data_IF_659640895170
#
_entry.id   IF_659640895170
#
_cell.length_a   1.000
_cell.length_b   1.000
_cell.length_c   1.000
_cell.angle_alpha   90.00
_cell.angle_beta   90.00
_cell.angle_gamma   90.00
#
_symmetry.space_group_name_H-M   'P 1'
#
loop_
_entity.id
_entity.type
_entity.pdbx_description
1 polymer ?
#
# COMPACT_ATOMS: atom_id res chain seq x y z
N UNK A 1 11.23 55.51 5.53
CA UNK A 1 12.77 54.55 5.72
C UNK A 1 12.23 54.04 7.31
N UNK A 2 11.35 54.57 8.22
CA UNK A 2 11.33 53.93 9.28
C UNK A 2 10.01 52.84 9.13
N UNK A 3 9.77 52.10 8.33
CA UNK A 3 8.36 50.92 8.38
C UNK A 3 9.51 49.68 7.16
N UNK A 4 10.66 50.12 6.67
CA UNK A 4 11.36 48.68 6.28
C UNK A 4 12.27 48.65 7.34
N UNK A 5 12.97 49.79 8.56
CA UNK A 5 13.62 49.28 9.26
C UNK A 5 12.80 48.45 10.21
N UNK A 6 11.71 48.56 10.60
CA UNK A 6 11.04 48.22 11.74
C UNK A 6 10.37 46.51 11.15
N UNK A 7 9.98 46.26 9.78
CA UNK A 7 10.40 44.94 9.09
C UNK A 7 11.37 44.29 8.80
N UNK A 8 12.47 44.55 8.84
CA UNK A 8 13.80 43.80 9.18
C UNK A 8 13.93 43.64 10.53
N UNK A 9 13.69 44.33 11.83
CA UNK A 9 13.51 43.94 12.62
C UNK A 9 13.01 42.59 13.24
N UNK A 10 11.75 42.86 12.77
CA UNK A 10 10.30 41.78 13.01
C UNK A 10 10.54 40.08 11.85
N UNK A 11 11.81 40.85 10.86
CA UNK A 11 12.35 39.21 10.21
C UNK A 11 13.08 38.59 11.03
N UNK A 12 13.73 39.66 11.95
CA UNK A 12 15.27 38.93 12.73
C UNK A 12 14.82 38.67 14.11
N UNK A 13 13.90 39.24 14.40
CA UNK A 13 12.52 38.49 15.71
C UNK A 13 11.78 37.43 15.10
N UNK A 14 11.45 36.78 14.05
CA UNK A 14 11.17 36.04 13.84
C UNK A 14 11.80 34.82 13.38
N UNK A 15 13.47 35.11 12.81
CA UNK A 15 14.34 34.51 13.08
C UNK A 15 15.37 34.01 14.32
N UNK A 16 14.74 34.52 15.18
CA UNK A 16 15.43 34.53 16.22
C UNK A 16 14.49 33.33 17.42
N UNK A 17 13.47 33.09 16.90
CA UNK A 17 12.39 32.35 17.98
C UNK A 17 12.29 31.18 17.49
N UNK A 18 12.58 30.89 16.12
CA UNK A 18 13.06 29.48 15.00
C UNK A 18 14.33 28.70 16.23
N UNK A 19 13.68 27.63 16.94
CA UNK A 19 13.78 26.92 17.76
C UNK A 19 15.63 26.80 18.22
N UNK A 20 15.97 26.38 19.31
CA UNK A 20 16.84 25.61 19.54
C UNK A 20 17.48 24.59 18.82
N UNK A 21 18.20 24.63 17.75
CA UNK A 21 18.70 22.96 17.21
C UNK A 21 19.86 22.95 18.29
N UNK A 22 19.33 22.00 18.86
CA UNK A 22 20.56 21.06 19.66
C UNK A 22 21.13 20.43 18.76
N UNK A 23 22.62 20.42 18.99
CA UNK A 23 23.13 19.27 17.89
C UNK A 23 23.09 18.29 18.45
N UNK A 24 22.14 17.27 17.66
CA UNK A 24 21.65 16.30 17.82
C UNK A 24 22.49 15.31 17.42
N UNK A 25 23.05 14.19 17.86
CA UNK A 25 24.33 13.73 17.06
C UNK A 25 24.12 12.88 15.82
N UNK A 26 25.05 13.01 15.21
CA UNK A 26 24.64 12.05 13.41
C UNK A 26 23.87 11.56 13.64
N UNK A 27 22.82 11.35 12.77
CA UNK A 27 21.78 10.55 13.03
C UNK A 27 22.58 9.31 12.07
N UNK A 28 22.73 8.39 12.67
CA UNK A 28 23.10 7.15 12.29
C UNK A 28 21.88 6.80 11.42
N UNK A 29 21.64 6.73 9.78
CA UNK A 29 20.56 6.30 9.35
C UNK A 29 20.66 4.81 8.74
N UNK A 30 21.36 4.27 9.13
CA UNK A 30 21.63 2.75 9.39
C UNK A 30 21.24 2.08 10.93
N UNK A 31 21.31 2.66 11.98
CA UNK A 31 21.07 2.26 13.55
C UNK A 31 22.02 0.82 13.74
N UNK A 32 22.83 0.79 12.83
CA UNK A 32 23.98 -0.27 12.88
C UNK A 32 22.86 -1.83 12.39
N UNK A 33 22.34 -1.39 11.77
CA UNK A 33 21.92 -2.96 10.88
C UNK A 33 22.33 -3.17 10.02
N UNK A 34 22.48 -4.47 9.67
CA UNK A 34 21.95 -5.29 8.53
C UNK A 34 21.32 -5.11 7.27
N UNK A 35 22.23 -5.14 5.93
CA UNK A 35 20.90 -5.20 4.99
C UNK A 35 19.20 -4.85 5.03
N UNK A 36 18.65 -5.90 5.91
CA UNK A 36 17.23 -6.24 6.50
C UNK A 36 16.89 -5.03 7.48
N UNK A 37 17.21 -4.03 8.04
CA UNK A 37 16.98 -3.01 8.68
C UNK A 37 17.12 -2.29 8.01
N UNK A 38 17.59 -1.84 7.26
CA UNK A 38 18.02 -0.39 6.12
C UNK A 38 16.66 -1.05 5.42
N UNK A 39 16.09 -1.94 4.92
CA UNK A 39 15.39 -2.00 3.85
C UNK A 39 13.66 -2.36 4.97
N UNK A 40 13.71 -2.27 5.96
CA UNK A 40 12.34 -1.94 6.32
C UNK A 40 12.08 -0.55 6.98
N UNK A 41 13.46 -0.20 7.83
CA UNK A 41 13.58 1.49 7.38
C UNK A 41 13.26 2.41 6.37
N UNK A 42 13.56 1.83 5.02
CA UNK A 42 13.06 2.48 4.19
C UNK A 42 11.07 2.41 3.85
N UNK A 43 11.05 0.83 4.02
CA UNK A 43 9.64 0.31 4.16
C UNK A 43 8.84 1.38 5.00
N UNK A 44 9.00 1.11 6.24
CA UNK A 44 7.89 2.05 7.08
C UNK A 44 8.47 3.47 7.08
N UNK A 45 9.46 4.02 6.10
CA UNK A 45 9.38 4.83 5.94
C UNK A 45 8.36 5.56 4.80
N UNK A 46 8.24 4.63 3.57
CA UNK A 46 7.20 4.75 2.83
C UNK A 46 5.97 4.63 3.03
N UNK A 47 5.62 3.88 4.17
CA UNK A 47 4.65 3.23 4.53
C UNK A 47 3.58 4.37 5.73
N UNK A 48 4.68 5.12 6.43
CA UNK A 48 4.43 6.09 7.46
C UNK A 48 3.95 7.58 6.23
N UNK A 49 4.77 7.64 5.24
CA UNK A 49 4.39 8.95 4.17
C UNK A 49 3.15 8.49 2.99
N UNK A 50 3.45 7.18 3.06
CA UNK A 50 2.92 6.62 1.52
C UNK A 50 1.32 6.81 1.82
N UNK A 51 0.77 5.82 3.33
CA UNK A 51 -0.37 5.68 3.10
C UNK A 51 -1.17 6.91 3.06
N UNK A 52 -0.63 8.53 4.44
CA UNK A 52 -1.39 9.70 3.69
C UNK A 52 -1.38 10.46 2.67
N UNK A 53 -0.29 9.97 2.28
CA UNK A 53 -0.11 10.45 0.36
C UNK A 53 -1.13 10.12 -0.42
N UNK A 54 -1.60 8.36 -0.44
CA UNK A 54 -2.75 7.60 -0.80
C UNK A 54 -4.08 8.49 -0.42
N UNK A 55 -3.97 8.51 0.54
CA UNK A 55 -5.04 9.06 1.22
C UNK A 55 -5.65 10.62 0.80
N UNK A 56 -4.81 11.24 0.43
CA UNK A 56 -4.90 12.63 0.22
C UNK A 56 -4.86 12.42 -1.63
N UNK A 57 -4.73 11.36 -2.20
CA UNK A 57 -4.43 11.18 -3.79
C UNK A 57 -6.06 11.05 -3.70
N UNK A 58 -6.34 9.94 -2.90
CA UNK A 58 -7.65 8.92 -3.02
C UNK A 58 -8.78 10.17 -2.60
N UNK A 59 -9.12 11.20 -1.66
CA UNK A 59 -9.42 12.66 -1.63
C UNK A 59 -9.76 13.25 -2.91
N UNK A 60 -8.43 13.59 -3.52
CA UNK A 60 -8.74 14.15 -4.64
C UNK A 60 -9.26 14.11 -5.90
N UNK A 61 -9.21 12.62 -6.00
CA UNK A 61 -9.69 11.60 -7.34
C UNK A 61 -11.24 11.83 -6.80
N UNK A 62 -11.86 11.28 -5.50
CA UNK A 62 -13.30 11.47 -5.17
C UNK A 62 -13.39 12.49 -5.37
N UNK A 63 -12.77 13.68 -5.17
CA UNK A 63 -13.65 15.16 -5.05
C UNK A 63 -13.68 15.06 -6.68
N UNK A 64 -13.09 15.12 -7.37
CA UNK A 64 -12.86 15.45 -8.76
C UNK A 64 -14.17 14.36 -9.27
N UNK A 65 -14.10 13.46 -9.13
CA UNK A 65 -15.07 12.25 -9.43
C UNK A 65 -16.55 13.06 -9.48
N UNK A 66 -17.09 13.77 -8.11
CA UNK A 66 -18.19 14.69 -8.03
C UNK A 66 -18.15 15.51 -8.76
N UNK A 67 -17.41 16.83 -9.07
CA UNK A 67 -17.14 17.87 -9.86
C UNK A 67 -17.56 17.90 -10.70
N UNK A 68 -16.89 16.03 -11.57
CA UNK A 68 -17.25 16.11 -13.01
C UNK A 68 -18.12 16.23 -13.33
N UNK A 69 -19.02 16.43 -13.00
CA UNK A 69 -20.79 16.55 -13.65
C UNK A 69 -21.46 16.32 -14.51
N UNK A 70 -21.18 14.94 -14.88
CA UNK A 70 -21.17 13.58 -15.84
C UNK A 70 -19.80 14.18 -17.01
N UNK A 71 -19.30 14.78 -17.14
CA UNK A 71 -18.15 14.95 -18.32
C UNK A 71 -17.52 13.35 -17.86
N UNK A 72 -17.34 12.47 -19.11
CA UNK A 72 -16.85 11.29 -18.96
C UNK A 72 -15.32 11.34 -19.12
N UNK A 73 -14.73 12.39 -19.85
CA UNK A 73 -13.25 12.50 -19.71
C UNK A 73 -12.87 12.61 -18.21
N UNK A 74 -13.75 13.76 -17.23
CA UNK A 74 -12.69 13.88 -16.41
C UNK A 74 -13.32 13.02 -14.81
N UNK A 75 -14.35 11.69 -15.28
CA UNK A 75 -14.86 11.20 -14.37
C UNK A 75 -13.66 9.95 -15.08
N UNK A 76 -13.21 9.49 -16.14
CA UNK A 76 -12.02 8.48 -15.89
C UNK A 76 -11.16 8.72 -15.44
N UNK A 77 -10.59 10.37 -15.74
CA UNK A 77 -9.20 10.65 -15.17
C UNK A 77 -9.49 10.59 -13.86
N UNK A 78 -10.47 11.09 -13.14
CA UNK A 78 -10.29 10.33 -11.28
C UNK A 78 -10.20 9.11 -10.86
N UNK A 79 -11.21 8.81 -11.91
CA UNK A 79 -10.92 6.59 -11.59
C UNK A 79 -9.62 6.68 -11.66
N UNK A 80 -8.94 6.65 -12.63
CA UNK A 80 -7.68 6.44 -12.77
C UNK A 80 -6.50 7.38 -11.90
N UNK A 81 -6.67 7.76 -11.49
CA UNK A 81 -5.90 8.38 -10.00
C UNK A 81 -6.18 7.97 -8.57
N UNK A 82 -7.52 7.77 -8.49
CA UNK A 82 -7.72 6.72 -7.27
C UNK A 82 -7.06 5.47 -7.60
N UNK A 83 -7.25 4.59 -8.77
CA UNK A 83 -6.63 3.15 -9.45
C UNK A 83 -5.04 3.55 -8.87
N UNK A 84 -4.77 4.67 -9.54
CA UNK A 84 -3.16 4.59 -9.46
C UNK A 84 -2.82 4.95 -8.20
N UNK A 85 -3.19 6.13 -6.96
CA UNK A 85 -2.97 6.13 -5.47
C UNK A 85 -3.12 4.79 -4.93
N UNK A 86 -3.74 3.90 -5.13
CA UNK A 86 -4.38 2.30 -4.53
C UNK A 86 -3.11 1.31 -5.07
N UNK A 87 -3.32 1.29 -6.29
CA UNK A 87 -1.85 0.92 -6.99
C UNK A 87 -0.30 0.90 -6.40
N UNK A 88 -0.23 1.98 -6.07
CA UNK A 88 1.28 2.40 -5.56
C UNK A 88 0.81 2.27 -4.27
N UNK A 89 0.14 2.19 -3.01
CA UNK A 89 0.04 1.35 -1.90
C UNK A 89 0.33 -0.20 -2.06
N UNK A 90 -0.35 -0.65 -3.09
CA UNK A 90 -0.33 -2.43 -2.86
C UNK A 90 1.31 -2.28 -3.88
N UNK A 91 1.74 -2.15 -4.18
CA UNK A 91 3.39 -2.28 -4.67
C UNK A 91 3.98 -2.01 -3.28
N UNK A 92 3.74 -1.09 -2.40
CA UNK A 92 4.60 -0.86 -1.41
C UNK A 92 4.27 -2.38 -0.60
N UNK A 93 2.97 -2.95 -0.35
CA UNK A 93 2.94 -4.13 0.48
C UNK A 93 3.49 -5.36 -0.18
N UNK A 94 3.22 -5.29 -1.82
CA UNK A 94 4.40 -6.53 -2.36
C UNK A 94 5.96 -6.28 -2.28
N UNK A 95 6.10 -5.04 -2.15
CA UNK A 95 7.81 -4.78 -1.51
C UNK A 95 8.16 -5.25 -0.44
N UNK A 96 7.09 -5.01 0.94
CA UNK A 96 7.54 -5.61 2.20
C UNK A 96 7.49 -7.11 2.21
N UNK A 97 6.56 -7.39 1.44
CA UNK A 97 5.96 -9.05 1.84
C UNK A 97 7.62 -9.60 0.71
N UNK A 98 8.20 -9.15 -0.03
CA UNK A 98 8.65 -10.17 -0.87
C UNK A 98 10.00 -9.70 0.18
N UNK A 99 10.12 -8.27 0.64
CA UNK A 99 11.81 -8.53 1.42
C UNK A 99 11.44 -9.38 2.94
N UNK A 100 10.58 -9.63 3.62
CA UNK A 100 9.85 -10.42 4.60
C UNK A 100 9.94 -12.04 4.10
N UNK A 101 10.19 -12.21 2.37
CA UNK A 101 10.22 -13.54 2.20
C UNK A 101 11.46 -14.31 1.85
N UNK A 102 12.34 -13.15 1.42
CA UNK A 102 13.89 -13.34 0.86
C UNK A 102 14.83 -13.85 2.23
N UNK A 103 14.40 -12.72 3.24
CA UNK A 103 14.78 -13.45 4.48
C UNK A 103 14.23 -14.62 5.36
N UNK A 104 13.05 -15.39 4.98
CA UNK A 104 12.64 -16.18 5.39
C UNK A 104 13.11 -17.76 4.41
N UNK A 105 13.60 -17.46 3.39
CA UNK A 105 13.80 -18.63 2.47
C UNK A 105 15.41 -19.24 2.88
N UNK A 106 16.19 -18.30 4.14
CA UNK A 106 17.36 -18.70 4.23
C UNK A 106 17.04 -19.47 5.18
N UNK A 107 16.20 -20.00 6.01
CA UNK A 107 16.34 -20.60 7.35
C UNK A 107 15.40 -22.12 7.55
N UNK A 108 15.07 -22.38 6.06
CA UNK A 108 14.57 -24.39 6.39
C UNK A 108 13.83 -24.56 4.80
N UNK A 109 14.94 -25.04 3.93
CA UNK A 109 14.47 -25.54 2.58
C UNK A 109 14.76 -27.31 2.50
N UNK A 110 13.82 -27.79 3.29
CA UNK A 110 13.65 -29.31 4.14
C UNK A 110 12.20 -30.29 3.87
N UNK A 111 11.14 -29.56 4.13
CA UNK A 111 9.77 -30.15 4.52
C UNK A 111 8.63 -29.75 3.39
N UNK A 112 7.84 -30.76 3.37
CA UNK A 112 6.28 -30.70 2.23
C UNK A 112 5.95 -29.21 2.86
N UNK A 113 5.76 -29.26 4.34
CA UNK A 113 5.04 -28.13 4.77
C UNK A 113 5.61 -26.97 4.90
N UNK A 114 7.13 -26.67 4.78
CA UNK A 114 7.94 -25.10 4.16
C UNK A 114 7.11 -25.13 2.59
N UNK A 115 7.49 -25.69 1.58
CA UNK A 115 7.04 -25.93 0.43
C UNK A 115 5.93 -24.81 0.19
N UNK A 116 4.41 -25.77 1.17
CA UNK A 116 3.34 -25.13 1.37
C UNK A 116 3.06 -24.03 1.37
N UNK A 117 3.72 -23.50 2.80
CA UNK A 117 3.79 -22.19 3.34
C UNK A 117 4.62 -21.44 2.83
N UNK A 118 5.95 -21.69 2.15
CA UNK A 118 6.29 -20.76 0.43
C UNK A 118 4.98 -20.93 -0.28
N UNK A 119 4.10 -21.25 -0.94
CA UNK A 119 3.16 -21.09 -2.10
C UNK A 119 2.05 -20.14 -1.37
N UNK A 120 1.81 -20.76 -0.25
CA UNK A 120 0.52 -19.94 0.47
C UNK A 120 0.99 -18.49 0.61
N UNK A 121 2.28 -18.13 1.21
CA UNK A 121 2.75 -16.84 1.28
C UNK A 121 2.98 -15.89 0.01
N UNK A 122 3.53 -16.95 -1.19
CA UNK A 122 3.00 -15.98 -2.49
C UNK A 122 1.74 -15.94 -2.46
N UNK A 123 1.21 -16.86 -2.64
CA UNK A 123 -0.56 -16.34 -3.12
C UNK A 123 -0.95 -15.09 -1.67
N UNK A 124 -0.49 -15.35 -0.65
CA UNK A 124 -1.15 -13.57 0.07
C UNK A 124 -0.86 -12.77 -0.29
N UNK A 125 0.41 -13.40 -0.70
CA UNK A 125 1.12 -11.41 -0.59
C UNK A 125 0.95 -11.16 -2.38
N UNK A 126 1.08 -11.71 -3.38
CA UNK A 126 0.53 -10.78 -4.35
C UNK A 126 -0.79 -11.32 -4.41
N UNK A 127 -1.87 -12.40 -4.11
CA UNK A 127 -3.22 -11.88 -4.45
C UNK A 127 -3.81 -11.21 -3.68
N UNK A 128 -3.82 -10.57 -2.59
CA UNK A 128 -4.23 -9.99 -1.79
C UNK A 128 -4.24 -8.68 -2.06
N UNK A 129 -3.30 -8.22 -2.05
CA UNK A 129 -3.00 -6.53 -3.23
C UNK A 129 -3.95 -6.28 -4.43
N UNK A 130 -3.52 -7.26 -5.53
CA UNK A 130 -4.50 -7.81 -6.25
C UNK A 130 -5.82 -7.48 -6.27
N UNK A 131 -6.26 -8.41 -5.67
CA UNK A 131 -7.64 -8.25 -5.14
C UNK A 131 -8.57 -6.76 -4.73
N UNK A 132 -7.52 -6.21 -4.29
CA UNK A 132 -7.94 -4.77 -3.83
C UNK A 132 -7.97 -3.60 -5.00
N UNK A 133 -7.04 -4.10 -6.04
CA UNK A 133 -7.06 -3.49 -7.43
C UNK A 133 -7.99 -3.91 -8.39
N UNK A 134 -8.54 -5.31 -8.40
CA UNK A 134 -9.62 -5.38 -9.65
C UNK A 134 -11.03 -5.48 -8.89
N UNK A 135 -10.87 -5.10 -7.70
CA UNK A 135 -12.29 -4.72 -6.85
C UNK A 135 -12.55 -3.76 -7.15
N UNK A 136 -11.60 -2.49 -7.22
CA UNK A 136 -11.97 -1.10 -7.83
C UNK A 136 -12.18 -0.94 -8.84
N UNK A 137 -10.89 -1.32 -9.78
CA UNK A 137 -11.62 -1.68 -11.11
C UNK A 137 -12.74 -2.08 -11.74
N UNK A 138 -13.44 -3.03 -11.09
CA UNK A 138 -14.82 -3.18 -11.59
C UNK A 138 -15.66 -2.72 -10.96
N UNK A 139 -15.58 -1.80 -9.70
CA UNK A 139 -16.41 -0.85 -9.02
C UNK A 139 -16.17 0.30 -10.00
N UNK A 140 -15.40 0.94 -10.31
CA UNK A 140 -15.53 1.82 -11.18
C UNK A 140 -15.91 1.48 -12.70
N UNK A 141 -15.93 0.46 -13.09
CA UNK A 141 -16.22 0.22 -14.02
C UNK A 141 -17.91 0.03 -14.20
N UNK A 142 -18.62 -0.48 -13.45
CA UNK A 142 -20.06 -0.54 -12.61
C UNK A 142 -20.61 0.92 -12.55
N UNK A 143 -19.63 1.89 -12.16
CA UNK A 143 -20.00 3.14 -12.53
C UNK A 143 -20.45 3.82 -13.39
N UNK A 144 -19.67 3.24 -14.52
CA UNK A 144 -20.35 3.65 -15.85
C UNK A 144 -21.65 3.69 -16.31
N UNK A 145 -22.21 4.22 -16.74
CA UNK A 145 -23.84 3.56 -17.12
C UNK A 145 -24.18 2.80 -18.27
N UNK A 146 -22.87 2.04 -18.70
CA UNK A 146 -22.89 1.16 -20.18
C UNK A 146 -23.30 -0.06 -19.65
N UNK A 147 -24.09 -0.60 -20.05
CA UNK A 147 -24.37 -2.21 -20.23
C UNK A 147 -22.95 -2.86 -20.08
N UNK A 148 -22.50 -3.02 -21.32
CA UNK A 148 -21.33 -3.75 -21.67
C UNK A 148 -20.34 -4.19 -20.43
N UNK A 149 -19.99 -2.36 -19.94
CA UNK A 149 -19.22 -2.44 -18.77
C UNK A 149 -20.02 -3.11 -17.54
N UNK A 150 -21.09 -2.99 -17.45
CA UNK A 150 -21.41 -3.82 -16.05
C UNK A 150 -21.83 -5.51 -16.04
N UNK A 151 -21.83 -5.81 -17.11
CA UNK A 151 -21.36 -7.06 -17.53
C UNK A 151 -20.01 -7.37 -17.31
N UNK A 152 -18.91 -6.48 -17.86
CA UNK A 152 -17.84 -6.65 -17.52
C UNK A 152 -17.12 -6.43 -16.05
N UNK A 153 -17.81 -5.40 -15.38
CA UNK A 153 -17.92 -5.69 -13.44
C UNK A 153 -18.28 -7.04 -13.14
N UNK A 154 -19.23 -7.05 -13.23
CA UNK A 154 -19.91 -8.17 -13.18
C UNK A 154 -19.34 -9.57 -12.64
N UNK A 155 -18.45 -10.19 -13.63
CA UNK A 155 -17.92 -11.19 -13.87
C UNK A 155 -16.31 -11.06 -13.63
N UNK A 156 -15.50 -9.26 -13.41
CA UNK A 156 -14.32 -9.24 -12.16
C UNK A 156 -14.77 -9.19 -11.12
N UNK A 157 -15.77 -9.00 -10.56
CA UNK A 157 -16.26 -9.46 -9.13
C UNK A 157 -16.27 -11.11 -9.14
N UNK A 158 -16.78 -11.54 -9.28
CA UNK A 158 -17.04 -13.06 -9.12
C UNK A 158 -15.59 -13.87 -9.65
N UNK A 159 -14.64 -13.25 -10.47
CA UNK A 159 -13.45 -13.71 -10.34
C UNK A 159 -12.56 -13.38 -9.32
N UNK A 160 -13.02 -11.98 -8.56
CA UNK A 160 -12.18 -11.54 -7.59
C UNK A 160 -12.93 -11.92 -6.01
N UNK A 161 -13.83 -12.07 -6.35
CA UNK A 161 -14.32 -13.20 -5.18
C UNK A 161 -13.78 -14.73 -4.67
N UNK A 162 -14.04 -15.40 -5.94
CA UNK A 162 -13.60 -16.57 -6.48
C UNK A 162 -11.75 -16.72 -5.84
N UNK A 163 -11.11 -15.95 -6.55
CA UNK A 163 -9.64 -15.69 -5.86
C UNK A 163 -9.38 -15.43 -4.46
N UNK A 164 -10.61 -14.72 -3.69
CA UNK A 164 -10.24 -14.28 -2.54
C UNK A 164 -10.88 -15.04 -1.43
N UNK A 165 -11.69 -16.26 -2.15
CA UNK A 165 -11.87 -17.61 -1.70
C UNK A 165 -11.19 -18.88 -1.73
N UNK A 166 -10.37 -18.50 -2.72
CA UNK A 166 -9.24 -19.83 -2.89
C UNK A 166 -8.01 -19.31 -1.61
N UNK A 167 -7.54 -18.37 -1.94
CA UNK A 167 -6.65 -17.33 -0.90
C UNK A 167 -7.22 -17.83 0.51
N UNK A 168 -8.13 -18.09 1.16
CA UNK A 168 -8.81 -18.05 2.66
C UNK A 168 -8.90 -19.55 2.84
N UNK A 169 -8.95 -20.51 2.11
CA UNK A 169 -9.06 -21.88 1.85
C UNK A 169 -7.99 -22.28 1.88
N UNK A 170 -7.17 -21.58 1.25
CA UNK A 170 -5.81 -22.47 1.16
C UNK A 170 -5.19 -22.61 2.56
N UNK A 171 -5.28 -20.76 3.32
CA UNK A 171 -4.75 -20.71 4.60
C UNK A 171 -5.46 -21.47 5.69
N UNK A 172 -5.86 -22.07 5.36
CA UNK A 172 -6.36 -22.96 6.52
C UNK A 172 -6.01 -24.99 6.37
N UNK A 173 -5.79 -25.18 4.82
CA UNK A 173 -5.21 -26.03 4.99
C UNK A 173 -4.12 -26.57 6.35
N UNK A 174 -3.03 -25.58 6.19
CA UNK A 174 -2.13 -25.76 7.53
C UNK A 174 -2.63 -26.49 8.70
N UNK A 175 -3.36 -25.68 8.95
CA UNK A 175 -4.28 -26.20 10.33
C UNK A 175 -4.11 -27.43 10.53
N UNK A 176 -5.40 -28.35 9.48
CA UNK A 176 -5.25 -29.84 9.15
C UNK A 176 -3.85 -30.48 9.24
N UNK A 177 -2.73 -30.07 8.73
CA UNK A 177 -1.50 -30.61 9.29
C UNK A 177 -1.26 -30.54 10.50
N UNK A 178 -1.59 -29.74 11.15
CA UNK A 178 -0.76 -29.50 12.48
C UNK A 178 -2.15 -30.55 13.39
N UNK A 179 -3.25 -30.54 13.11
CA UNK A 179 -4.13 -31.17 14.13
C UNK A 179 -3.72 -32.62 13.64
N UNK A 180 -3.11 -32.84 12.83
CA UNK A 180 -2.52 -34.49 11.82
C UNK A 180 -1.71 -35.64 12.34
N UNK A 181 -0.79 -34.00 13.30
CA UNK A 181 0.52 -34.48 13.85
C UNK A 181 0.36 -34.43 15.13
N UNK A 182 -0.21 -33.58 15.60
CA UNK A 182 -0.97 -33.66 17.35
C UNK A 182 -1.79 -34.69 17.70
N UNK A 183 -2.35 -35.74 16.65
CA UNK A 183 -3.35 -36.46 16.94
C UNK A 183 -2.80 -37.77 16.65
N UNK A 184 -1.16 -37.92 17.05
CA UNK A 184 0.03 -39.19 16.94
C UNK A 184 -0.02 -38.78 18.40
#
# INVERSE_FOLDING_TARGET
MLKKILLFVILILAFGLASSVFAQGFYDPLHGQELEGFANTIINGLMTLGVPLMAIMTIWGAINLVMAAGNPSKIKEAQQAITWAIGGLVVVMLVEGLFKFGMQTVSGAGSLTQLLNTIQRYLLLIGGPLCIVMFLYGSFLMGTANMENIKKAKNIFIWTAVALAVISVATVANIISLINNLAK
#
